data_IF_953416262991
#
_entry.id   IF_953416262991
#
_cell.length_a   1.000
_cell.length_b   1.000
_cell.length_c   1.000
_cell.angle_alpha   90.00
_cell.angle_beta   90.00
_cell.angle_gamma   90.00
#
_symmetry.space_group_name_H-M   'P 1'
#
loop_
_entity.id
_entity.type
_entity.pdbx_description
1 polymer ?
#
# COMPACT_ATOMS: atom_id res chain seq x y z
N UNK A 1 -34.61 -56.00 -72.26
CA UNK A 1 -33.55 -54.78 -72.31
C UNK A 1 -33.15 -53.44 -71.33
N UNK A 2 -33.12 -53.93 -69.70
CA UNK A 2 -33.43 -52.96 -68.87
C UNK A 2 -31.73 -52.10 -68.69
N UNK A 3 -31.90 -50.75 -68.50
CA UNK A 3 -30.20 -50.06 -68.38
C UNK A 3 -31.08 -49.92 -66.96
N UNK A 4 -29.63 -50.39 -66.03
CA UNK A 4 -29.57 -49.90 -65.00
C UNK A 4 -28.84 -48.61 -64.61
N UNK A 5 -28.70 -47.34 -64.07
CA UNK A 5 -28.19 -46.26 -63.98
C UNK A 5 -27.85 -46.27 -62.07
N UNK A 6 -26.47 -46.06 -62.54
CA UNK A 6 -25.63 -46.51 -61.33
C UNK A 6 -25.54 -44.81 -60.61
N UNK A 7 -26.80 -44.19 -59.35
CA UNK A 7 -25.94 -42.99 -59.04
C UNK A 7 -25.43 -43.18 -58.25
N UNK A 8 -23.99 -42.62 -58.30
CA UNK A 8 -22.73 -42.32 -57.21
C UNK A 8 -23.16 -40.68 -56.68
N UNK A 9 -22.88 -41.02 -55.29
CA UNK A 9 -23.67 -39.92 -54.50
C UNK A 9 -22.16 -39.70 -53.88
N UNK A 10 -21.75 -38.73 -54.57
CA UNK A 10 -20.41 -37.96 -53.46
C UNK A 10 -20.89 -37.24 -52.11
N UNK A 11 -20.07 -38.27 -50.82
CA UNK A 11 -20.63 -37.54 -49.55
C UNK A 11 -19.49 -36.27 -49.62
N UNK A 12 -19.78 -35.52 -49.25
CA UNK A 12 -19.21 -33.82 -48.84
C UNK A 12 -18.84 -34.00 -47.77
N UNK A 13 -17.96 -34.24 -46.65
CA UNK A 13 -17.70 -34.16 -45.80
C UNK A 13 -17.73 -32.37 -45.44
N UNK A 14 -18.30 -32.14 -44.43
CA UNK A 14 -18.30 -30.53 -44.22
C UNK A 14 -16.97 -30.52 -42.93
N UNK A 15 -16.13 -30.13 -43.14
CA UNK A 15 -15.44 -30.06 -41.66
C UNK A 15 -16.13 -28.79 -41.29
N UNK A 16 -16.55 -28.68 -40.15
CA UNK A 16 -16.86 -27.22 -39.46
C UNK A 16 -15.94 -27.15 -38.98
N UNK A 17 -15.46 -25.33 -39.50
CA UNK A 17 -14.50 -25.11 -38.37
C UNK A 17 -14.96 -25.22 -37.02
N UNK A 18 -14.03 -25.81 -35.93
CA UNK A 18 -14.06 -26.01 -34.41
C UNK A 18 -14.34 -24.26 -34.21
N UNK A 19 -15.46 -24.54 -33.48
CA UNK A 19 -15.46 -22.84 -32.87
C UNK A 19 -14.44 -23.06 -31.45
N UNK A 20 -13.37 -22.31 -31.42
CA UNK A 20 -12.34 -22.45 -30.17
C UNK A 20 -13.09 -22.30 -28.85
N UNK A 21 -13.85 -22.50 -28.14
CA UNK A 21 -14.81 -21.83 -27.30
C UNK A 21 -13.43 -20.92 -26.80
N UNK A 22 -13.54 -19.81 -26.40
CA UNK A 22 -12.95 -18.81 -26.24
C UNK A 22 -13.23 -19.16 -24.68
N UNK A 23 -12.06 -19.33 -24.03
CA UNK A 23 -12.04 -19.70 -22.43
C UNK A 23 -12.52 -18.22 -21.75
N UNK A 24 -13.58 -18.30 -20.90
CA UNK A 24 -13.57 -17.12 -19.91
C UNK A 24 -12.38 -16.42 -19.84
N UNK A 25 -11.77 -15.36 -19.30
CA UNK A 25 -10.50 -14.71 -19.02
C UNK A 25 -10.62 -15.13 -17.26
N UNK A 26 -9.63 -15.03 -16.74
CA UNK A 26 -9.24 -15.05 -15.44
C UNK A 26 -9.82 -14.04 -15.10
N UNK A 27 -10.32 -13.59 -13.82
CA UNK A 27 -10.31 -12.40 -13.31
C UNK A 27 -9.72 -12.35 -12.31
N UNK A 28 -9.04 -11.12 -11.85
CA UNK A 28 -8.20 -10.50 -10.43
C UNK A 28 -8.97 -8.71 -10.12
N UNK A 29 -9.81 -9.09 -9.10
CA UNK A 29 -10.35 -8.01 -8.10
C UNK A 29 -9.16 -7.51 -7.78
N UNK A 30 -8.47 -6.32 -8.28
CA UNK A 30 -7.37 -5.43 -7.66
C UNK A 30 -8.42 -4.35 -6.21
N UNK A 31 -8.30 -4.42 -5.24
CA UNK A 31 -8.87 -3.22 -4.26
C UNK A 31 -8.04 -2.61 -4.02
N UNK A 32 -7.54 -1.15 -3.86
CA UNK A 32 -7.20 -0.46 -2.82
C UNK A 32 -7.88 1.16 -2.35
N UNK A 33 -7.33 1.45 -1.29
CA UNK A 33 -8.30 2.36 -0.48
C UNK A 33 -7.73 3.83 -0.98
N UNK A 34 -6.74 4.10 -1.83
CA UNK A 34 -5.96 5.66 -2.18
C UNK A 34 -7.08 5.78 -3.16
N UNK A 35 -6.48 7.24 -4.12
CA UNK A 35 -7.30 7.90 -5.26
C UNK A 35 -6.47 7.05 -6.66
N UNK A 36 -7.01 7.02 -7.56
CA UNK A 36 -6.01 6.74 -8.65
C UNK A 36 -5.19 7.00 -9.30
N UNK A 37 -4.80 8.58 -9.19
CA UNK A 37 -4.11 9.23 -9.30
C UNK A 37 -2.88 9.67 -7.98
N UNK A 38 -2.65 8.31 -7.21
CA UNK A 38 -1.29 8.19 -6.61
C UNK A 38 -0.63 7.11 -6.67
N UNK A 39 0.78 7.45 -6.41
CA UNK A 39 1.52 6.00 -6.53
C UNK A 39 1.46 4.63 -6.87
N UNK A 40 0.74 3.98 -5.40
CA UNK A 40 -0.25 2.80 -5.63
C UNK A 40 -1.54 3.00 -6.67
N UNK A 41 -2.06 4.05 -6.73
CA UNK A 41 -3.24 3.62 -7.40
C UNK A 41 -2.69 4.10 -9.30
N UNK A 42 -1.74 4.66 -9.83
CA UNK A 42 -1.04 4.23 -10.91
C UNK A 42 -0.33 2.88 -10.83
N UNK A 43 -0.06 2.42 -10.07
CA UNK A 43 0.98 0.67 -10.21
C UNK A 43 0.26 -0.04 -10.24
N UNK A 44 -1.32 0.44 -9.92
CA UNK A 44 -2.47 -0.81 -9.68
C UNK A 44 -3.00 -0.99 -11.62
N UNK A 45 -3.00 0.73 -12.32
CA UNK A 45 -3.29 0.44 -13.24
C UNK A 45 -2.24 0.00 -14.53
N UNK A 46 -1.23 -0.08 -14.29
CA UNK A 46 0.25 -0.50 -14.58
C UNK A 46 0.57 -1.78 -14.83
N UNK A 47 -0.19 -2.51 -13.61
CA UNK A 47 -0.21 -3.87 -13.16
C UNK A 47 -1.13 -4.21 -14.18
N UNK A 48 -2.43 -3.90 -14.06
CA UNK A 48 -3.81 -4.33 -15.24
C UNK A 48 -3.02 -4.01 -16.65
N UNK A 49 -2.31 -3.11 -17.05
CA UNK A 49 -2.14 -2.90 -18.47
C UNK A 49 -0.66 -3.93 -18.96
N UNK A 50 -0.18 -4.09 -17.44
CA UNK A 50 1.09 -5.09 -17.92
C UNK A 50 0.36 -7.06 -18.01
N UNK A 51 0.02 -7.10 -16.79
CA UNK A 51 -1.41 -8.35 -16.71
C UNK A 51 -2.04 -8.57 -17.83
N UNK A 52 -2.89 -8.27 -18.77
CA UNK A 52 -3.72 -8.23 -20.06
C UNK A 52 -2.36 -8.01 -20.76
N UNK A 53 -1.81 -7.11 -21.33
CA UNK A 53 -0.86 -7.85 -22.48
C UNK A 53 0.15 -9.14 -22.16
N UNK A 54 0.60 -9.28 -20.97
CA UNK A 54 1.48 -10.71 -21.02
C UNK A 54 0.89 -11.69 -21.07
N UNK A 55 -0.19 -12.02 -20.87
CA UNK A 55 -1.76 -13.15 -21.04
C UNK A 55 -2.12 -12.85 -22.18
N UNK A 56 -2.11 -12.01 -23.00
CA UNK A 56 -3.12 -11.82 -24.38
C UNK A 56 -4.25 -12.03 -23.74
N UNK A 57 -4.94 -11.39 -23.00
CA UNK A 57 -6.22 -10.99 -22.43
C UNK A 57 -6.79 -12.45 -21.64
N UNK A 58 -6.19 -13.34 -21.53
CA UNK A 58 -6.35 -15.11 -20.88
C UNK A 58 -6.56 -13.97 -19.20
N UNK A 59 -6.09 -13.37 -18.67
CA UNK A 59 -6.28 -12.56 -17.12
C UNK A 59 -6.87 -11.05 -17.64
N UNK A 60 -7.57 -10.78 -17.05
CA UNK A 60 -8.65 -9.28 -16.73
C UNK A 60 -8.85 -9.24 -15.66
N UNK A 61 -8.17 -7.67 -15.29
CA UNK A 61 -7.56 -7.22 -13.96
C UNK A 61 -8.76 -5.70 -13.84
N UNK A 62 -9.57 -5.75 -12.81
CA UNK A 62 -10.39 -4.93 -12.42
C UNK A 62 -10.01 -4.02 -11.22
N UNK A 63 -9.66 -3.02 -11.61
CA UNK A 63 -9.31 -2.07 -10.17
C UNK A 63 -10.04 -1.38 -9.62
N UNK A 64 -10.31 -1.60 -7.90
CA UNK A 64 -11.46 -0.83 -7.35
C UNK A 64 -10.56 0.41 -6.60
N UNK A 65 -10.32 1.19 -7.01
CA UNK A 65 -9.83 1.97 -6.12
C UNK A 65 -10.64 2.83 -4.86
N UNK A 66 -9.93 4.22 -4.02
CA UNK A 66 -10.66 4.53 -3.02
C UNK A 66 -12.13 3.82 -2.19
N UNK A 67 -11.37 2.71 -1.39
CA UNK A 67 -12.31 2.06 -0.86
C UNK A 67 -13.49 1.44 -1.55
N UNK A 68 -13.95 1.27 -3.18
CA UNK A 68 -15.00 1.52 -3.81
C UNK A 68 -15.66 -0.23 -3.23
N UNK A 69 -14.62 -1.36 -3.02
CA UNK A 69 -14.72 -2.48 -2.78
C UNK A 69 -15.28 -2.96 -1.62
N UNK A 70 -14.02 -2.68 -0.76
CA UNK A 70 -13.45 -2.77 0.30
C UNK A 70 -12.63 -1.36 1.23
N UNK A 71 -13.26 -1.30 2.68
CA UNK A 71 -12.41 -0.25 3.31
C UNK A 71 -11.27 -1.00 3.76
N UNK A 72 -10.31 0.06 4.28
CA UNK A 72 -8.57 -0.82 4.99
C UNK A 72 -8.88 -1.69 6.61
N UNK A 73 -9.71 -1.82 6.66
CA UNK A 73 -9.98 -2.64 7.73
C UNK A 73 -10.67 -3.77 7.14
N UNK A 74 -11.29 -4.14 6.40
CA UNK A 74 -12.33 -5.40 6.06
C UNK A 74 -11.28 -6.24 4.76
N UNK A 75 -10.57 -5.57 3.98
CA UNK A 75 -9.87 -5.36 2.77
C UNK A 75 -8.94 -7.16 2.72
N UNK A 76 -8.15 -7.16 3.84
CA UNK A 76 -7.31 -8.39 4.36
C UNK A 76 -8.31 -9.48 4.43
N UNK A 77 -9.42 -9.46 5.41
CA UNK A 77 -10.57 -10.50 5.26
C UNK A 77 -11.03 -11.10 4.05
N UNK A 78 -11.12 -9.98 3.56
CA UNK A 78 -11.76 -10.04 2.21
C UNK A 78 -11.29 -11.32 1.20
N UNK A 79 -10.23 -10.24 1.43
CA UNK A 79 -8.94 -11.49 0.37
C UNK A 79 -8.21 -12.92 0.87
N UNK A 80 -8.17 -12.90 2.32
CA UNK A 80 -8.45 -14.29 2.81
C UNK A 80 -9.53 -15.28 2.18
N UNK A 81 -10.74 -14.99 2.63
CA UNK A 81 -12.03 -15.37 2.25
C UNK A 81 -12.06 -16.08 0.85
N UNK A 82 -11.01 -15.27 -0.47
CA UNK A 82 -10.84 -15.21 -1.57
C UNK A 82 -11.97 -14.08 -2.85
N UNK A 83 -13.13 -13.08 -1.48
CA UNK A 83 -13.93 -12.43 -2.09
C UNK A 83 -13.49 -11.45 -3.06
N UNK A 84 -11.99 -10.97 -2.93
CA UNK A 84 -11.03 -9.93 -4.09
C UNK A 84 -9.22 -10.70 -4.26
N UNK A 85 -9.19 -11.04 -4.86
CA UNK A 85 -7.68 -11.36 -5.37
C UNK A 85 -6.80 -10.74 -4.97
N UNK A 86 -6.03 -9.55 -5.29
CA UNK A 86 -5.29 -8.85 -5.35
C UNK A 86 -5.28 -7.18 -3.97
N UNK A 87 -4.29 -7.11 -3.37
CA UNK A 87 -4.54 -6.07 -2.42
C UNK A 87 -3.03 -5.26 -2.26
N UNK A 88 -2.81 -4.13 -2.46
CA UNK A 88 -1.75 -3.28 -1.62
C UNK A 88 -2.24 -2.76 -0.22
N UNK A 89 -2.63 -3.41 1.17
CA UNK A 89 -2.10 -3.02 2.35
C UNK A 89 -1.02 -2.08 2.53
N UNK A 90 -1.17 -1.08 3.53
CA UNK A 90 0.27 -0.54 3.99
C UNK A 90 0.87 -1.53 5.27
N UNK A 91 1.83 -1.44 5.10
CA UNK A 91 2.58 -2.54 5.89
C UNK A 91 2.02 -2.46 7.46
N UNK A 92 1.43 -1.60 7.83
CA UNK A 92 0.50 -0.81 9.59
C UNK A 92 -0.75 -2.09 9.72
N UNK A 93 -1.63 -2.77 8.44
CA UNK A 93 -1.87 -3.81 8.49
C UNK A 93 -1.95 -4.87 8.60
N UNK A 94 -0.69 -5.44 8.47
CA UNK A 94 -0.59 -7.19 8.87
C UNK A 94 -0.25 -7.10 10.26
N UNK A 95 -0.09 -6.34 11.10
CA UNK A 95 -0.10 -6.50 12.66
C UNK A 95 -0.96 -7.27 13.53
N UNK A 96 -2.36 -6.56 13.54
CA UNK A 96 -3.63 -6.64 13.90
C UNK A 96 -3.62 -8.52 12.96
N UNK A 97 -3.42 -8.86 11.87
CA UNK A 97 -3.32 -10.09 11.59
C UNK A 97 -2.40 -11.24 11.91
N UNK A 98 -1.64 -10.99 13.17
CA UNK A 98 -0.45 -11.70 13.39
C UNK A 98 0.83 -11.60 13.15
N UNK A 99 0.98 -10.72 12.11
CA UNK A 99 2.26 -10.89 11.09
C UNK A 99 3.18 -9.25 11.72
N UNK A 100 3.38 -9.22 13.20
CA UNK A 100 4.18 -8.16 13.90
C UNK A 100 4.91 -7.59 13.09
N UNK A 101 6.46 -8.37 12.78
CA UNK A 101 7.31 -8.34 11.95
C UNK A 101 6.94 -6.48 10.96
N UNK A 102 6.13 -6.91 10.35
CA UNK A 102 5.60 -5.62 9.16
C UNK A 102 5.47 -4.14 10.24
N UNK A 103 5.36 -3.77 11.67
CA UNK A 103 5.28 -3.09 12.26
C UNK A 103 6.63 -2.16 12.92
N UNK A 104 7.70 -3.18 12.01
CA UNK A 104 9.19 -2.08 12.19
C UNK A 104 8.95 -1.07 10.99
N UNK A 105 8.56 -1.09 10.33
CA UNK A 105 7.85 -0.39 9.35
C UNK A 105 7.36 1.58 10.21
N UNK A 106 6.66 1.12 10.80
CA UNK A 106 6.02 2.28 12.00
C UNK A 106 6.76 2.47 13.16
N UNK A 107 8.22 2.04 13.17
CA UNK A 107 8.76 2.66 14.08
C UNK A 107 9.14 4.27 13.79
N UNK A 108 8.89 4.58 14.59
CA UNK A 108 9.46 6.74 14.41
C UNK A 108 10.92 6.93 13.64
N UNK A 109 11.37 7.36 12.28
CA UNK A 109 12.47 7.87 11.99
C UNK A 109 13.49 6.84 11.85
N UNK A 110 13.08 5.60 11.87
CA UNK A 110 13.71 4.26 11.70
C UNK A 110 14.43 4.21 10.12
N UNK A 111 13.63 4.52 9.26
CA UNK A 111 14.49 4.68 7.14
C UNK A 111 14.53 6.46 7.35
N UNK A 112 15.94 6.28 7.40
CA UNK A 112 16.05 7.75 6.88
C UNK A 112 15.61 8.31 5.79
N UNK A 113 15.57 7.83 4.87
CA UNK A 113 15.56 8.15 3.48
C UNK A 113 15.30 6.89 2.24
N UNK A 114 14.97 6.69 0.97
CA UNK A 114 14.59 5.89 0.30
C UNK A 114 15.55 4.74 -0.09
N UNK A 115 16.79 5.12 -0.07
CA UNK A 115 17.67 3.85 -0.32
C UNK A 115 18.20 2.98 0.67
N UNK A 116 17.66 3.77 2.37
CA UNK A 116 17.68 2.70 3.54
C UNK A 116 16.64 1.52 3.14
N UNK A 117 15.62 2.57 3.09
CA UNK A 117 14.08 1.72 2.70
C UNK A 117 14.16 0.53 1.43
N UNK A 118 14.94 0.72 0.38
CA UNK A 118 15.05 -0.04 -0.15
C UNK A 118 16.26 -1.30 0.20
N UNK A 119 17.33 -0.96 0.87
CA UNK A 119 18.02 -1.99 1.40
C UNK A 119 17.75 -3.25 2.20
N UNK A 120 16.83 -2.70 3.37
CA UNK A 120 15.46 -3.19 3.84
C UNK A 120 14.58 -4.10 2.82
N UNK A 121 13.85 -3.38 2.27
CA UNK A 121 12.79 -4.40 1.31
C UNK A 121 13.28 -5.23 0.50
N UNK A 122 14.31 -4.67 -0.33
CA UNK A 122 14.73 -5.37 -1.45
C UNK A 122 15.52 -6.48 -1.09
N UNK A 123 16.33 -6.53 -0.09
CA UNK A 123 17.20 -6.99 0.68
C UNK A 123 16.54 -8.75 1.27
N UNK A 124 17.24 -9.95 1.91
CA UNK A 124 16.52 -11.24 2.66
C UNK A 124 15.77 -10.57 3.90
N UNK A 125 15.72 -9.42 4.63
CA UNK A 125 14.59 -8.95 5.43
C UNK A 125 13.34 -8.94 4.80
N UNK A 126 13.31 -8.29 4.20
CA UNK A 126 11.86 -7.90 3.04
C UNK A 126 11.33 -8.80 2.49
N UNK A 127 12.31 -9.42 1.77
CA UNK A 127 12.23 -11.20 1.36
C UNK A 127 11.48 -12.09 2.49
N UNK A 128 12.20 -12.24 3.60
CA UNK A 128 11.39 -13.11 4.58
C UNK A 128 10.35 -12.26 5.49
N UNK A 129 9.89 -11.49 5.71
CA UNK A 129 9.02 -10.69 6.14
C UNK A 129 7.75 -11.11 4.68
N UNK A 130 7.90 -10.73 3.20
CA UNK A 130 6.83 -11.36 2.55
C UNK A 130 6.48 -12.69 2.87
N UNK A 131 7.66 -13.62 2.63
CA UNK A 131 6.90 -15.32 3.05
C UNK A 131 6.35 -15.21 4.20
N UNK A 132 6.47 -14.75 5.17
CA UNK A 132 5.67 -14.61 6.85
C UNK A 132 4.09 -14.95 6.17
N UNK A 133 3.78 -14.21 4.94
CA UNK A 133 2.50 -13.90 5.01
C UNK A 133 1.75 -15.24 3.89
N UNK A 134 2.41 -16.27 3.86
CA UNK A 134 2.00 -17.50 3.13
C UNK A 134 1.27 -18.07 4.86
N UNK A 135 1.85 -18.32 5.56
CA UNK A 135 1.47 -18.25 7.08
C UNK A 135 -0.21 -17.87 7.13
N UNK A 136 -0.90 -17.27 6.52
CA UNK A 136 -2.16 -16.21 6.41
C UNK A 136 -3.02 -16.65 5.70
N UNK A 137 -2.60 -17.36 4.63
CA UNK A 137 -3.12 -17.60 3.05
C UNK A 137 -2.81 -16.72 2.41
N UNK A 138 -1.72 -15.85 2.32
CA UNK A 138 -1.30 -14.67 1.30
C UNK A 138 -0.20 -14.79 0.60
N UNK A 139 -0.01 -14.30 -0.42
CA UNK A 139 1.34 -14.57 -0.99
C UNK A 139 1.65 -12.84 -1.16
N UNK A 140 2.70 -12.67 -0.54
CA UNK A 140 3.47 -11.22 -1.15
C UNK A 140 3.98 -11.13 -1.97
N UNK A 141 3.43 -10.22 -2.97
CA UNK A 141 4.41 -9.92 -4.46
C UNK A 141 5.72 -9.46 -4.58
N UNK A 142 5.03 -7.96 -3.83
CA UNK A 142 6.71 -6.99 -4.00
C UNK A 142 6.09 -5.97 -2.55
N UNK A 143 7.03 -4.91 -2.85
CA UNK A 143 6.84 -3.98 -1.80
C UNK A 143 6.93 -2.65 -2.79
N UNK A 144 5.49 -1.87 -2.53
CA UNK A 144 4.96 -0.81 -3.54
C UNK A 144 5.59 1.22 -2.30
N UNK A 145 6.43 1.71 -3.05
CA UNK A 145 6.77 2.93 -2.22
C UNK A 145 5.20 4.02 -2.06
N UNK A 146 5.21 4.74 -1.39
CA UNK A 146 4.22 5.79 -0.98
C UNK A 146 5.30 7.18 -0.88
N UNK A 147 5.83 7.16 0.67
CA UNK A 147 6.78 8.05 1.03
C UNK A 147 6.57 8.59 2.46
N UNK A 148 7.23 9.49 2.95
CA UNK A 148 7.51 10.33 4.04
C UNK A 148 6.18 10.66 4.94
N UNK A 149 5.71 10.49 6.22
CA UNK A 149 4.53 11.20 6.24
C UNK A 149 4.72 12.38 7.26
N UNK A 150 4.19 13.09 6.94
CA UNK A 150 3.52 14.18 7.94
C UNK A 150 2.35 14.57 8.64
N UNK A 151 2.50 15.57 9.26
CA UNK A 151 1.52 15.52 10.27
C UNK A 151 0.46 16.83 10.02
N UNK A 152 -0.69 16.46 10.00
CA UNK A 152 -2.05 17.91 10.05
C UNK A 152 -2.52 18.18 11.20
N UNK A 153 -2.70 19.41 11.68
CA UNK A 153 -4.04 19.64 12.78
C UNK A 153 -4.92 20.58 12.56
N UNK A 154 -5.56 21.46 13.41
CA UNK A 154 -5.83 22.56 13.64
C UNK A 154 -5.15 23.49 14.26
N UNK A 155 -4.41 23.30 14.94
CA UNK A 155 -3.07 24.18 15.72
C UNK A 155 -1.90 24.03 14.84
N UNK A 156 -0.52 24.50 15.02
CA UNK A 156 1.05 24.29 14.93
C UNK A 156 0.98 23.05 15.82
N UNK A 157 2.03 22.56 14.95
CA UNK A 157 2.51 21.30 15.60
C UNK A 157 3.71 21.39 15.24
N UNK A 158 5.26 21.67 16.45
CA UNK A 158 6.21 21.98 16.29
C UNK A 158 6.95 21.22 17.53
N UNK A 159 6.36 20.83 18.60
CA UNK A 159 6.82 20.39 19.71
C UNK A 159 5.86 18.92 19.76
N UNK A 160 6.44 18.21 20.74
CA UNK A 160 5.95 16.67 21.17
C UNK A 160 4.79 17.37 21.98
N UNK A 161 4.80 18.50 22.95
CA UNK A 161 4.14 19.26 24.15
C UNK A 161 2.45 19.50 22.85
N UNK A 162 3.09 19.98 21.61
CA UNK A 162 1.72 20.33 20.89
C UNK A 162 0.51 19.19 20.57
N UNK A 163 1.04 18.42 20.46
CA UNK A 163 0.06 16.99 20.29
C UNK A 163 -0.77 16.68 21.55
N UNK A 164 -0.54 17.27 22.91
CA UNK A 164 -1.19 16.64 24.06
C UNK A 164 -2.73 16.95 24.27
N UNK A 165 -3.21 15.95 24.61
CA UNK A 165 -4.53 15.85 23.97
C UNK A 165 -5.47 16.05 22.98
N UNK A 166 -4.66 15.87 21.84
CA UNK A 166 -5.28 16.12 20.55
C UNK A 166 -5.57 14.69 20.32
N UNK A 167 -7.00 14.23 19.27
CA UNK A 167 -7.22 13.18 18.88
C UNK A 167 -6.22 13.56 17.47
N UNK A 168 -5.71 11.71 17.21
CA UNK A 168 -4.80 11.72 15.92
C UNK A 168 -5.93 10.08 15.46
N UNK A 169 -6.02 10.64 14.30
CA UNK A 169 -6.52 9.66 13.11
C UNK A 169 -4.76 9.10 13.45
N UNK A 170 -4.94 7.49 13.15
CA UNK A 170 -4.06 6.68 13.15
C UNK A 170 -4.44 5.23 12.41
N UNK A 171 -3.64 4.44 11.37
CA UNK A 171 -3.82 3.26 10.57
C UNK A 171 -3.78 2.38 11.90
N UNK A 172 -4.45 1.02 11.56
CA UNK A 172 -3.99 -0.31 12.49
C UNK A 172 -2.78 -0.67 12.84
N UNK A 173 -2.23 0.10 13.94
CA UNK A 173 -1.24 -0.74 14.49
C UNK A 173 -0.66 -0.23 15.65
N UNK A 174 0.01 -0.88 16.54
CA UNK A 174 0.15 -0.84 17.98
C UNK A 174 1.51 0.14 18.26
N UNK A 175 2.53 0.12 17.42
CA UNK A 175 3.67 0.80 17.03
C UNK A 175 2.84 2.34 16.96
N UNK A 176 2.29 2.74 15.82
CA UNK A 176 1.96 4.00 16.09
C UNK A 176 0.82 4.20 17.22
N UNK A 177 0.18 3.24 17.50
CA UNK A 177 -0.72 3.98 19.04
C UNK A 177 -0.06 4.28 20.03
N UNK A 178 1.32 3.51 20.29
CA UNK A 178 2.18 3.56 20.98
C UNK A 178 2.99 5.05 20.83
N UNK A 179 2.99 5.35 19.65
CA UNK A 179 3.54 6.50 19.14
C UNK A 179 2.92 7.70 19.30
N UNK A 180 1.97 7.83 19.52
CA UNK A 180 0.72 9.29 19.66
C UNK A 180 0.88 9.20 20.83
N UNK A 181 0.67 8.08 21.78
CA UNK A 181 0.47 8.35 22.88
C UNK A 181 1.59 8.78 24.06
N UNK A 182 3.34 8.27 22.91
CA UNK A 182 4.68 9.00 23.63
C UNK A 182 3.91 10.46 23.52
N UNK A 183 3.69 10.98 22.77
CA UNK A 183 3.84 12.73 22.46
C UNK A 183 2.03 13.17 23.16
N UNK A 184 1.77 12.12 24.07
CA UNK A 184 0.28 13.28 25.00
C UNK A 184 -0.69 13.09 24.14
N UNK A 185 -1.08 12.40 22.98
CA UNK A 185 -2.16 12.47 21.81
C UNK A 185 -3.01 11.22 21.98
N UNK A 186 -4.15 11.45 21.72
CA UNK A 186 -5.32 10.27 21.76
C UNK A 186 -5.67 9.51 20.62
N UNK A 187 -4.64 8.46 20.14
CA UNK A 187 -4.70 7.95 18.79
C UNK A 187 -6.17 7.28 18.48
N UNK A 188 -6.61 7.44 17.47
CA UNK A 188 -8.06 7.26 16.80
C UNK A 188 -7.72 6.00 16.09
N UNK A 189 -8.18 4.45 15.57
CA UNK A 189 -7.97 3.82 14.63
C UNK A 189 -9.40 3.87 13.87
N UNK A 190 -9.38 4.60 12.48
CA UNK A 190 -10.50 4.63 11.38
C UNK A 190 -9.63 4.55 10.08
N UNK A 191 -10.91 3.75 9.77
CA UNK A 191 -10.31 3.74 8.40
C UNK A 191 -10.21 4.90 7.26
N UNK A 192 -9.09 4.46 6.01
CA UNK A 192 -8.92 5.71 5.34
C UNK A 192 -10.21 6.47 4.60
N UNK A 193 -10.91 5.84 4.43
CA UNK A 193 -12.04 6.55 3.22
C UNK A 193 -13.01 7.29 4.41
N UNK A 194 -12.55 7.48 5.62
CA UNK A 194 -13.63 8.13 6.66
C UNK A 194 -12.87 9.09 7.24
N UNK A 195 -11.66 9.45 7.08
CA UNK A 195 -10.54 10.61 7.84
C UNK A 195 -11.02 11.81 7.59
N UNK A 196 -11.63 11.84 6.24
CA UNK A 196 -11.81 13.72 5.61
C UNK A 196 -13.20 14.29 6.58
N UNK A 197 -13.80 13.22 6.53
CA UNK A 197 -15.60 13.73 7.31
C UNK A 197 -15.13 14.21 8.88
N UNK A 198 -14.13 12.69 9.59
CA UNK A 198 -14.12 12.77 11.04
C UNK A 198 -12.94 14.48 11.46
N UNK A 199 -12.05 14.69 10.11
CA UNK A 199 -11.30 15.81 10.13
C UNK A 199 -12.17 16.86 10.03
N UNK A 200 -13.25 17.24 9.52
CA UNK A 200 -13.82 17.98 8.73
C UNK A 200 -14.77 18.72 9.99
N UNK A 201 -15.46 17.59 10.59
CA UNK A 201 -16.49 17.22 11.90
C UNK A 201 -15.94 17.68 13.25
N UNK A 202 -14.43 17.24 13.36
CA UNK A 202 -13.71 17.51 14.32
C UNK A 202 -13.61 16.07 15.52
N UNK A 203 -14.23 15.16 15.20
CA UNK A 203 -13.69 13.54 15.09
C UNK A 203 -12.88 13.13 15.47
N UNK A 204 -11.72 14.11 14.34
CA UNK A 204 -10.15 13.79 15.51
C UNK A 204 -9.60 15.23 14.76
N UNK A 205 -8.60 15.13 15.47
CA UNK A 205 -7.98 16.73 15.57
C UNK A 205 -6.89 17.22 14.33
N UNK A 206 -6.61 15.86 14.21
CA UNK A 206 -5.13 15.54 13.37
C UNK A 206 -5.17 14.29 12.13
N UNK A 207 -4.44 14.17 12.00
CA UNK A 207 -3.60 12.80 10.97
C UNK A 207 -2.02 12.63 10.39
N UNK A 208 -1.90 12.00 10.42
CA UNK A 208 -0.63 11.74 9.58
C UNK A 208 -0.45 10.99 8.27
N UNK A 209 -0.23 11.85 7.19
CA UNK A 209 -0.02 10.95 5.89
C UNK A 209 1.24 11.50 4.77
N UNK A 210 0.96 10.71 3.82
CA UNK A 210 2.10 11.55 2.50
C UNK A 210 1.52 12.33 1.96
N UNK A 211 1.80 13.76 1.38
CA UNK A 211 1.64 14.55 0.89
C UNK A 211 0.70 14.06 -0.48
N UNK A 212 0.91 12.92 -1.37
CA UNK A 212 0.12 12.80 -2.38
C UNK A 212 -1.23 12.30 -1.68
N UNK A 213 -0.94 11.58 -0.56
CA UNK A 213 -2.14 11.57 0.17
C UNK A 213 -3.09 12.38 0.29
N UNK A 214 -2.07 13.22 1.32
CA UNK A 214 -3.03 14.02 1.74
C UNK A 214 -3.92 15.32 0.78
N UNK A 215 -3.15 15.69 -0.50
CA UNK A 215 -3.70 16.37 -1.66
C UNK A 215 -5.05 15.57 -2.31
N UNK A 216 -4.44 14.73 -2.18
CA UNK A 216 -5.98 13.82 -3.39
C UNK A 216 -6.95 13.19 -2.74
N UNK A 217 -7.13 13.12 -0.92
CA UNK A 217 -8.28 13.00 -0.28
C UNK A 217 -8.32 14.23 0.29
N UNK A 218 -7.66 15.45 0.03
CA UNK A 218 -8.00 17.04 0.04
C UNK A 218 -8.17 17.13 1.62
N UNK A 219 -7.43 16.47 2.52
CA UNK A 219 -6.89 16.46 4.07
C UNK A 219 -6.58 18.01 4.29
N UNK A 220 -5.46 18.63 2.97
CA UNK A 220 -5.43 20.08 2.98
C UNK A 220 -6.65 21.41 3.11
N UNK A 221 -7.68 20.41 3.09
CA UNK A 221 -9.00 21.76 2.87
C UNK A 221 -9.60 22.01 4.12
N UNK A 222 -9.35 20.76 4.98
CA UNK A 222 -10.23 20.65 6.35
C UNK A 222 -8.95 20.47 7.55
N UNK A 223 -7.79 21.10 7.38
CA UNK A 223 -6.46 21.15 8.32
C UNK A 223 -5.82 22.46 8.10
N UNK A 224 -5.96 23.07 8.99
CA UNK A 224 -4.94 24.48 9.33
C UNK A 224 -3.77 24.42 9.12
N UNK A 225 -3.36 23.47 9.82
CA UNK A 225 -1.69 23.72 9.57
C UNK A 225 -1.36 22.08 8.89
N UNK A 226 0.07 21.93 8.22
CA UNK A 226 0.54 20.33 7.98
C UNK A 226 2.32 20.73 8.40
N UNK A 227 2.87 19.87 9.27
CA UNK A 227 4.12 20.19 9.76
C UNK A 227 4.68 18.53 8.70
N UNK A 228 5.82 19.49 8.08
CA UNK A 228 6.66 18.59 7.90
C UNK A 228 7.71 17.70 8.49
N UNK A 229 7.16 16.67 8.90
CA UNK A 229 7.76 16.09 10.23
C UNK A 229 8.39 14.96 9.87
N UNK A 230 8.73 13.61 8.51
CA UNK A 230 9.25 13.01 7.92
C UNK A 230 9.64 12.03 9.10
N UNK A 231 8.35 11.77 9.80
CA UNK A 231 8.42 10.93 11.06
C UNK A 231 9.17 9.31 11.17
N UNK A 232 7.88 9.48 9.99
CA UNK A 232 7.50 7.77 9.40
C UNK A 232 7.31 7.71 8.07
N UNK A 233 7.00 6.42 7.69
CA UNK A 233 7.31 6.28 6.34
C UNK A 233 5.69 5.24 5.90
N UNK A 234 5.12 5.43 4.93
CA UNK A 234 3.84 4.56 4.68
C UNK A 234 4.49 4.22 3.06
N UNK A 235 4.26 2.22 3.11
CA UNK A 235 5.14 1.71 2.10
C UNK A 235 3.61 0.37 2.21
N UNK A 236 3.29 0.16 1.11
CA UNK A 236 2.34 -1.13 0.82
C UNK A 236 2.93 -2.46 0.46
N UNK A 237 2.74 -3.47 0.60
CA UNK A 237 3.13 -4.66 0.36
C UNK A 237 1.88 -5.31 -0.70
N UNK A 238 1.98 -5.47 -2.20
CA UNK A 238 1.17 -6.43 -3.16
C UNK A 238 1.05 -7.58 -2.56
N UNK A 239 -0.45 -8.06 -2.50
CA UNK A 239 -0.70 -9.58 -1.71
C UNK A 239 -2.07 -10.05 -2.10
N UNK A 240 -1.33 -11.70 -2.50
CA UNK A 240 -2.53 -11.85 -3.35
C UNK A 240 -2.75 -13.26 -2.87
N UNK A 241 -4.35 -13.85 -2.88
CA UNK A 241 -4.47 -15.04 -2.51
C UNK A 241 -3.92 -15.58 -2.31
N UNK A 242 -3.84 -16.70 -1.51
CA UNK A 242 -3.15 -17.90 -1.79
C UNK A 242 -3.21 -18.68 -2.67
N UNK A 243 -4.48 -19.49 -2.40
CA UNK A 243 -5.10 -20.51 -3.26
C UNK A 243 -5.16 -20.06 -4.29
N UNK A 244 -6.03 -18.60 -4.63
CA UNK A 244 -6.41 -18.21 -6.26
C UNK A 244 -4.64 -18.23 -6.37
N UNK A 245 -3.67 -17.74 -6.08
CA UNK A 245 -2.52 -17.77 -6.72
C UNK A 245 -1.87 -19.42 -7.26
N UNK A 246 -2.05 -20.28 -6.48
CA UNK A 246 -1.29 -21.72 -6.38
C UNK A 246 -2.47 -22.05 -7.53
N UNK A 247 -3.42 -21.92 -7.96
CA UNK A 247 -4.32 -22.41 -8.62
C UNK A 247 -4.39 -21.72 -10.24
N UNK A 248 -3.47 -20.81 -10.18
CA UNK A 248 -3.09 -20.42 -11.59
C UNK A 248 -2.22 -21.03 -12.54
N UNK A 249 -2.27 -21.36 -13.69
CA UNK A 249 -1.77 -22.56 -14.76
C UNK A 249 -0.25 -21.50 -14.43
N UNK A 250 0.61 -21.88 -14.63
CA UNK A 250 2.24 -21.99 -14.13
C UNK A 250 2.66 -20.75 -14.95
N UNK A 251 2.39 -20.78 -16.81
CA UNK A 251 2.70 -19.85 -17.41
C UNK A 251 1.60 -18.35 -16.98
N UNK A 252 0.81 -18.41 -17.22
CA UNK A 252 0.12 -17.37 -16.83
C UNK A 252 0.77 -16.72 -15.18
N UNK A 253 1.02 -17.47 -14.34
CA UNK A 253 1.67 -16.55 -13.22
C UNK A 253 2.76 -16.46 -13.38
N UNK A 254 3.69 -17.14 -14.52
CA UNK A 254 4.95 -16.50 -14.66
C UNK A 254 4.81 -15.29 -15.14
N UNK A 255 3.59 -14.86 -16.40
CA UNK A 255 3.52 -13.88 -16.72
C UNK A 255 3.10 -12.43 -16.23
N UNK A 256 2.14 -12.58 -14.59
CA UNK A 256 1.61 -11.61 -13.80
C UNK A 256 2.90 -11.68 -13.20
N UNK A 257 3.90 -12.44 -12.61
CA UNK A 257 5.06 -12.18 -11.61
C UNK A 257 5.49 -10.98 -12.37
N UNK A 258 6.16 -11.56 -14.04
CA UNK A 258 6.59 -10.66 -14.49
C UNK A 258 6.21 -8.93 -14.32
N UNK A 259 5.03 -9.42 -14.82
CA UNK A 259 3.71 -7.91 -15.18
C UNK A 259 3.72 -6.87 -13.53
N UNK A 260 4.45 -7.93 -12.30
CA UNK A 260 4.17 -6.99 -11.14
C UNK A 260 5.54 -6.63 -11.01
N UNK A 261 6.47 -7.02 -11.59
CA UNK A 261 8.18 -7.03 -11.15
C UNK A 261 8.10 -5.34 -12.01
N UNK A 262 7.60 -4.94 -13.26
CA UNK A 262 7.64 -4.14 -13.66
C UNK A 262 6.85 -3.04 -13.35
N UNK A 263 5.59 -3.09 -12.74
CA UNK A 263 4.47 -2.48 -12.19
C UNK A 263 5.26 -1.91 -10.53
N UNK A 264 6.11 -2.45 -10.36
CA UNK A 264 6.77 -2.22 -9.19
C UNK A 264 7.64 -0.76 -9.13
N UNK A 265 8.84 -1.33 -10.46
CA UNK A 265 9.64 -0.01 -10.63
C UNK A 265 8.45 0.62 -11.05
N UNK A 266 7.82 0.51 -12.15
CA UNK A 266 7.43 2.04 -12.23
C UNK A 266 6.44 2.79 -10.69
N UNK A 267 5.67 1.90 -10.15
CA UNK A 267 5.02 2.50 -8.85
C UNK A 267 6.34 3.02 -7.49
N UNK A 268 7.50 2.69 -7.56
CA UNK A 268 8.29 3.13 -6.64
C UNK A 268 8.61 4.06 -7.36
N UNK A 269 9.21 4.53 -8.81
CA UNK A 269 10.15 5.21 -9.67
C UNK A 269 9.36 6.41 -9.40
N UNK A 270 7.95 7.01 -9.52
CA UNK A 270 6.92 7.57 -9.35
C UNK A 270 6.78 7.94 -8.33
N UNK A 271 6.88 7.94 -6.91
CA UNK A 271 6.61 7.49 -6.14
C UNK A 271 6.85 9.54 -5.40
N UNK A 272 8.38 9.77 -5.18
CA UNK A 272 8.96 10.60 -4.51
C UNK A 272 8.24 12.41 -5.64
N UNK A 273 8.13 11.95 -6.59
CA UNK A 273 7.78 12.93 -7.77
C UNK A 273 6.47 13.64 -7.98
N UNK A 274 5.90 12.08 -6.97
CA UNK A 274 3.82 12.47 -7.40
C UNK A 274 3.89 12.52 -5.75
N UNK A 275 4.66 12.66 -4.51
CA UNK A 275 4.36 13.60 -3.05
C UNK A 275 5.29 15.53 -3.39
N UNK A 276 6.22 15.36 -4.47
CA UNK A 276 6.94 16.74 -4.49
C UNK A 276 5.47 17.33 -5.07
N UNK A 277 5.02 16.77 -6.27
CA UNK A 277 3.79 17.30 -6.93
C UNK A 277 2.72 17.29 -5.97
N UNK A 278 2.39 16.79 -4.95
CA UNK A 278 1.63 16.68 -3.77
C UNK A 278 1.63 17.72 -3.07
N UNK A 279 3.11 17.70 -2.59
CA UNK A 279 3.34 19.27 -1.47
C UNK A 279 3.38 20.52 -2.35
N UNK A 280 3.41 20.40 -3.53
CA UNK A 280 3.53 21.89 -4.48
C UNK A 280 1.71 22.37 -4.67
N UNK A 281 1.02 21.57 -5.05
CA UNK A 281 -0.44 21.67 -4.85
C UNK A 281 -1.05 21.90 -3.50
N UNK A 282 -0.81 21.25 -2.93
CA UNK A 282 -0.66 21.58 -1.28
C UNK A 282 -0.55 22.87 -1.18
N UNK A 283 0.56 23.78 -1.16
CA UNK A 283 1.36 24.82 -1.16
C UNK A 283 0.42 25.81 -2.08
N UNK A 284 0.34 25.33 -3.33
CA UNK A 284 -0.80 26.78 -4.36
C UNK A 284 -1.88 26.39 -3.62
N UNK A 285 -2.48 25.61 -3.15
CA UNK A 285 -3.99 25.20 -2.89
C UNK A 285 -4.34 26.97 -1.60
N UNK A 286 -3.15 27.08 -1.07
CA UNK A 286 -3.20 28.51 -0.03
C UNK A 286 -4.24 28.23 1.40
N UNK A 287 -4.80 26.76 1.70
CA UNK A 287 -6.02 25.98 2.42
C UNK A 287 -5.14 25.86 3.66
N UNK A 288 -3.87 25.48 3.69
CA UNK A 288 -3.39 24.74 5.02
C UNK A 288 -1.96 25.83 4.61
N UNK A 289 -1.13 25.96 6.31
CA UNK A 289 0.14 26.92 6.30
C UNK A 289 1.06 25.20 6.39
N UNK A 290 1.92 25.58 5.81
CA UNK A 290 3.04 24.18 5.96
C UNK A 290 4.16 25.06 6.97
N UNK A 291 4.64 24.17 7.95
CA UNK A 291 5.18 24.08 8.96
C UNK A 291 6.28 23.59 8.58
N UNK A 292 7.44 23.82 8.58
CA UNK A 292 8.44 23.43 8.45
C UNK A 292 9.74 23.37 9.77
N UNK A 293 9.97 22.34 10.44
CA UNK A 293 10.31 21.99 11.69
C UNK A 293 11.88 22.48 11.75
N UNK A 294 12.32 23.61 12.41
CA UNK A 294 13.81 24.14 13.45
C UNK A 294 14.49 22.59 13.57
N UNK A 295 15.69 22.63 13.21
CA UNK A 295 16.96 21.42 13.85
C UNK A 295 16.41 21.03 15.28
N UNK A 296 16.21 21.96 16.21
CA UNK A 296 15.63 21.84 17.53
C UNK A 296 14.32 21.26 17.71
N UNK A 297 13.64 21.34 17.14
CA UNK A 297 12.05 21.20 16.97
C UNK A 297 12.20 19.66 16.58
N UNK A 298 12.53 19.33 15.45
CA UNK A 298 13.28 17.89 15.24
C UNK A 298 13.87 16.97 16.06
N UNK A 299 14.94 17.58 16.50
CA UNK A 299 15.65 16.89 17.92
C UNK A 299 14.82 16.58 19.04
N UNK A 300 13.78 17.26 18.88
CA UNK A 300 13.06 17.10 20.71
C UNK A 300 11.69 16.16 20.01
N UNK A 301 11.32 16.42 19.05
CA UNK A 301 10.63 14.99 18.40
C UNK A 301 10.94 13.71 18.21
N UNK A 302 11.97 13.61 17.64
CA UNK A 302 13.07 12.63 18.26
C UNK A 302 13.54 11.54 19.11
N UNK A 303 13.73 12.70 20.44
CA UNK A 303 13.74 12.29 21.74
C UNK A 303 12.43 12.03 22.15
N UNK A 304 11.59 12.71 22.20
CA UNK A 304 10.15 11.52 22.57
C UNK A 304 10.13 10.40 22.27
N UNK A 305 10.30 10.40 21.01
CA UNK A 305 9.83 9.06 20.60
C UNK A 305 10.96 7.78 20.53
N UNK A 306 12.14 8.37 20.67
CA UNK A 306 13.46 6.97 20.77
C UNK A 306 13.17 5.65 22.14
N UNK A 307 11.89 6.42 23.02
CA UNK A 307 12.06 5.32 23.95
C UNK A 307 11.11 4.12 23.32
N UNK A 308 10.18 4.20 22.03
CA UNK A 308 9.46 3.55 21.17
C UNK A 308 10.29 2.13 20.86
N UNK A 309 11.36 2.42 20.45
CA UNK A 309 12.49 0.98 20.41
C UNK A 309 12.67 -0.07 20.74
N UNK A 310 12.54 0.21 22.88
CA UNK A 310 12.74 -0.52 23.76
C UNK A 310 11.46 -1.18 23.83
N UNK A 311 10.41 0.02 24.01
CA UNK A 311 9.23 -0.65 24.22
C UNK A 311 8.43 -1.13 23.19
N UNK A 312 8.60 -1.08 22.17
CA UNK A 312 7.88 -2.07 21.03
C UNK A 312 8.93 -3.09 20.61
N UNK A 313 10.12 -3.60 21.12
CA UNK A 313 10.59 -4.72 20.70
C UNK A 313 10.50 -6.36 21.60
N UNK A 314 9.22 -6.32 21.94
CA UNK A 314 8.93 -7.28 22.49
C UNK A 314 7.79 -7.98 21.52
N UNK A 315 7.08 -6.62 21.14
CA UNK A 315 5.83 -6.43 19.78
C UNK A 315 6.88 -7.39 18.09
N UNK A 316 7.52 -6.30 18.33
CA UNK A 316 8.05 -6.18 16.55
C UNK A 316 9.35 -7.20 16.46
N UNK A 317 10.06 -8.02 17.72
CA UNK A 317 11.13 -8.42 17.88
C UNK A 317 12.76 -7.38 17.88
N UNK A 318 13.06 -7.56 18.91
CA UNK A 318 14.22 -6.82 19.17
C UNK A 318 15.47 -6.91 17.76
N UNK A 319 15.42 -8.12 17.80
CA UNK A 319 16.62 -8.76 16.56
C UNK A 319 16.14 -8.29 15.25
N UNK A 320 14.92 -8.21 14.88
CA UNK A 320 14.35 -7.32 13.51
C UNK A 320 14.63 -5.96 13.40
N UNK A 321 14.38 -5.64 15.07
CA UNK A 321 14.86 -3.68 14.89
C UNK A 321 16.22 -3.70 14.66
N UNK A 322 17.02 -4.46 15.50
CA UNK A 322 18.81 -4.35 15.46
C UNK A 322 19.01 -4.70 13.77
N UNK A 323 18.63 -5.49 13.29
CA UNK A 323 19.19 -5.77 12.07
C UNK A 323 18.92 -4.82 10.81
N UNK A 324 17.32 -4.23 10.95
CA UNK A 324 16.66 -3.43 10.32
C UNK A 324 17.90 -1.91 10.56
N UNK A 325 18.03 -1.61 11.84
CA UNK A 325 19.43 -0.31 11.96
C UNK A 325 20.45 -0.77 11.31
N UNK A 326 21.00 -1.92 11.91
CA UNK A 326 22.33 -2.05 11.36
C UNK A 326 22.12 -2.29 9.32
N UNK A 327 21.03 -2.55 8.78
CA UNK A 327 20.53 -2.88 7.73
C UNK A 327 21.06 -0.97 6.94
N UNK A 328 20.09 -0.08 7.66
CA UNK A 328 20.34 1.55 7.38
C UNK A 328 21.23 2.14 7.98
N UNK A 329 22.58 1.60 8.58
CA UNK A 329 23.86 2.40 8.73
C UNK A 329 24.33 2.77 7.73
N UNK A 330 24.44 4.49 7.71
CA UNK A 330 25.69 4.87 6.77
C UNK A 330 24.96 5.16 5.60
N UNK A 331 24.03 4.46 5.04
CA UNK A 331 23.32 4.97 4.12
C UNK A 331 22.86 6.32 3.84
N UNK A 332 23.54 7.38 3.47
CA UNK A 332 23.30 8.89 3.01
C UNK A 332 22.54 8.66 1.67
N UNK A 333 21.97 10.29 1.52
CA UNK A 333 20.86 10.31 0.36
C UNK A 333 21.96 10.87 -0.72
#
# INVERSE_FOLDING_TARGET
MRKLLIAAAAAAIFVAPGIASAQSPIVIKFSHVVAPNTPKGKGADKFKELAEKYTNGKVKVEVYPNSTLYKDKEELEALQLGAVQMLAPSNSKFGPMGIKDFEVFDLPYLLPNKAALRKVTDGPLGQSMLKKLESKGMVGLAYWDNGFKQMSANKPLRMPEDYKGLKFRIQSSKVLEAQFRALGAIPQVMAFSEVYQALQTGVVDGQENTPSNMYTQKFHEVQKYTTETNHGYIGYVVVVNKKFWDDLPKDIRAQLEKAMVEATVYSNDISEKENAEGWDDIKKSGKTQIIVPTAAENAAMRKAMEPLYTDMASRVGKQLIDDVVKATQGVTN
#
